data_IF_386810265264
#
_entry.id   IF_386810265264
#
_cell.length_a   1.000
_cell.length_b   1.000
_cell.length_c   1.000
_cell.angle_alpha   90.00
_cell.angle_beta   90.00
_cell.angle_gamma   90.00
#
_symmetry.space_group_name_H-M   'P 1'
#
loop_
_entity.id
_entity.type
_entity.pdbx_description
1 polymer ?
#
# COMPACT_ATOMS: atom_id res chain seq x y z
N UNK A 1 27.19 -24.41 8.69
CA UNK A 1 26.61 -23.81 9.66
C UNK A 1 24.76 -24.11 9.20
N UNK A 2 24.07 -23.87 10.00
CA UNK A 2 22.81 -24.49 10.01
C UNK A 2 22.39 -23.38 8.93
N UNK A 3 21.49 -23.67 7.87
CA UNK A 3 20.91 -23.33 6.76
C UNK A 3 19.41 -22.18 7.75
N UNK A 4 19.77 -21.36 7.64
CA UNK A 4 18.46 -20.05 8.59
C UNK A 4 17.66 -19.58 7.38
N UNK A 5 16.64 -19.33 7.90
CA UNK A 5 15.20 -18.99 6.89
C UNK A 5 15.71 -17.12 6.58
N UNK A 6 16.00 -16.81 5.48
CA UNK A 6 16.28 -15.63 4.79
C UNK A 6 14.72 -15.30 4.12
N UNK A 7 14.41 -14.13 4.46
CA UNK A 7 13.44 -13.35 3.73
C UNK A 7 13.93 -12.37 3.06
N UNK A 8 13.76 -11.35 1.88
CA UNK A 8 13.38 -10.14 1.68
C UNK A 8 12.35 -9.78 0.98
N UNK A 9 11.97 -8.20 1.05
CA UNK A 9 11.43 -7.57 0.61
C UNK A 9 12.08 -6.34 0.45
N UNK A 10 11.23 -5.03 -1.28
CA UNK A 10 12.13 -3.91 -1.03
C UNK A 10 10.56 -2.82 -0.58
N UNK A 11 11.20 -1.95 -1.09
CA UNK A 11 10.07 -0.50 -1.27
C UNK A 11 10.86 0.56 -1.64
N UNK A 12 10.14 1.44 -2.19
CA UNK A 12 10.38 2.87 -2.71
C UNK A 12 10.24 3.83 -2.47
N UNK A 13 10.73 5.13 -3.06
CA UNK A 13 10.03 6.76 -2.50
C UNK A 13 8.91 6.84 -3.33
N UNK A 14 8.43 8.27 -2.46
CA UNK A 14 7.48 8.86 -3.12
C UNK A 14 7.91 9.16 -4.56
N UNK A 15 9.18 9.63 -4.95
CA UNK A 15 9.84 9.94 -6.04
C UNK A 15 10.22 8.86 -7.11
N UNK A 16 9.73 7.54 -6.90
CA UNK A 16 9.85 6.89 -7.97
C UNK A 16 8.47 6.29 -8.50
N UNK A 17 8.65 6.33 -10.04
CA UNK A 17 7.75 7.12 -11.07
C UNK A 17 6.08 6.15 -10.72
N UNK A 18 6.22 4.68 -10.46
CA UNK A 18 5.25 4.43 -10.39
C UNK A 18 4.51 4.58 -8.94
N UNK A 19 5.28 4.90 -7.97
CA UNK A 19 4.92 5.94 -7.00
C UNK A 19 4.05 7.23 -7.04
N UNK A 20 4.57 7.91 -7.94
CA UNK A 20 4.41 9.50 -8.61
C UNK A 20 3.29 8.92 -8.78
N UNK A 21 2.82 8.11 -10.35
CA UNK A 21 1.44 7.74 -10.54
C UNK A 21 0.40 7.34 -9.16
N UNK A 22 0.61 6.80 -8.44
CA UNK A 22 -0.11 6.17 -7.71
C UNK A 22 -0.57 7.49 -6.32
N UNK A 23 0.45 8.28 -6.40
CA UNK A 23 -0.18 9.51 -5.70
C UNK A 23 -0.87 10.37 -6.63
N UNK A 24 -1.02 10.36 -7.54
CA UNK A 24 -1.59 11.57 -8.44
C UNK A 24 -2.68 10.36 -8.42
N UNK A 25 -3.14 9.26 -8.53
CA UNK A 25 -4.34 8.79 -9.17
C UNK A 25 -4.90 8.66 -7.64
N UNK A 26 -4.84 8.43 -6.65
CA UNK A 26 -5.01 8.55 -5.38
C UNK A 26 -5.40 10.20 -4.80
N UNK A 27 -4.68 10.81 -5.30
CA UNK A 27 -5.29 12.67 -5.57
C UNK A 27 -6.28 13.03 -5.69
N UNK A 28 -6.25 12.49 -7.40
CA UNK A 28 -7.94 12.92 -7.96
C UNK A 28 -8.51 12.05 -7.01
N UNK A 29 -8.99 10.95 -6.29
CA UNK A 29 -9.62 10.28 -5.68
C UNK A 29 -10.12 11.01 -4.72
N UNK A 30 -9.16 11.55 -3.65
CA UNK A 30 -9.19 12.32 -2.32
C UNK A 30 -9.96 13.52 -2.72
N UNK A 31 -9.82 14.32 -3.95
CA UNK A 31 -9.88 15.29 -4.40
C UNK A 31 -11.81 15.71 -4.67
N UNK A 32 -12.16 14.28 -5.21
CA UNK A 32 -13.34 13.91 -5.71
C UNK A 32 -14.14 13.49 -4.26
N UNK A 33 -13.76 12.48 -3.62
CA UNK A 33 -14.23 12.49 -2.57
C UNK A 33 -14.76 13.16 -1.23
N UNK A 34 -14.08 14.03 -0.88
CA UNK A 34 -14.19 15.53 -0.90
C UNK A 34 -15.00 15.82 -0.74
N UNK A 35 -15.65 16.04 -2.37
CA UNK A 35 -16.61 17.32 -3.04
C UNK A 35 -18.28 15.81 -2.75
N UNK A 36 -17.82 14.93 -3.46
CA UNK A 36 -18.66 13.89 -3.72
C UNK A 36 -18.53 12.28 -3.27
N UNK A 37 -18.97 11.93 -1.86
CA UNK A 37 -18.37 11.08 -0.99
C UNK A 37 -18.93 9.30 -2.21
N UNK A 38 -20.48 10.27 -2.81
CA UNK A 38 -20.76 8.98 -3.46
C UNK A 38 -20.20 8.69 -4.61
N UNK A 39 -19.53 9.09 -4.94
CA UNK A 39 -18.91 9.05 -6.47
C UNK A 39 -18.01 7.92 -6.71
N UNK A 40 -18.24 7.36 -8.18
CA UNK A 40 -17.64 6.29 -9.10
C UNK A 40 -15.98 6.86 -9.30
N UNK A 41 -15.24 6.39 -9.20
CA UNK A 41 -13.75 6.51 -9.94
C UNK A 41 -12.66 5.57 -10.29
N UNK A 42 -12.75 4.96 -10.90
CA UNK A 42 -11.27 4.67 -11.62
C UNK A 42 -10.11 5.59 -12.20
N UNK A 43 -9.31 6.07 -11.40
CA UNK A 43 -8.33 7.12 -12.02
C UNK A 43 -7.36 6.00 -11.99
N UNK A 44 -6.51 5.98 -13.47
CA UNK A 44 -5.07 5.63 -13.83
C UNK A 44 -4.32 6.59 -13.72
N UNK A 45 -2.58 6.87 -13.85
CA UNK A 45 -2.27 7.58 -14.12
C UNK A 45 -0.72 6.90 -14.77
N UNK A 46 -0.22 7.46 -15.82
CA UNK A 46 0.91 7.08 -15.97
C UNK A 46 2.07 8.21 -16.82
N UNK A 47 3.14 7.97 -16.42
CA UNK A 47 4.12 8.70 -16.48
C UNK A 47 5.54 8.37 -17.34
N UNK A 48 6.48 9.47 -17.62
CA UNK A 48 7.57 9.12 -18.35
C UNK A 48 7.50 10.28 -18.39
N UNK A 49 9.48 10.85 -19.44
CA UNK A 49 9.85 11.94 -19.82
C UNK A 49 8.91 13.09 -20.19
N UNK A 50 8.98 14.05 -19.12
CA UNK A 50 8.63 15.14 -19.14
C UNK A 50 6.95 15.46 -19.52
N UNK A 51 6.05 14.20 -19.05
CA UNK A 51 4.67 13.64 -19.74
C UNK A 51 4.10 13.42 -18.24
N UNK A 52 2.62 13.73 -17.49
CA UNK A 52 1.83 12.71 -16.87
C UNK A 52 0.57 12.86 -17.92
N UNK A 53 0.22 11.56 -17.65
CA UNK A 53 -1.16 11.64 -18.10
C UNK A 53 -2.06 10.59 -17.20
N UNK A 54 -3.44 11.18 -17.00
CA UNK A 54 -4.39 11.33 -15.69
C UNK A 54 -5.54 10.32 -17.22
N UNK A 55 -6.19 9.26 -16.88
CA UNK A 55 -6.84 8.33 -17.31
C UNK A 55 -7.59 7.39 -16.71
N UNK A 56 -8.59 6.93 -17.33
CA UNK A 56 -10.09 6.20 -16.34
C UNK A 56 -11.05 6.60 -16.50
N UNK A 57 -12.07 6.19 -15.85
CA UNK A 57 -13.72 5.94 -15.60
C UNK A 57 -13.88 7.15 -14.10
N UNK A 58 -14.61 8.01 -14.32
CA UNK A 58 -15.29 8.86 -13.35
C UNK A 58 -16.97 9.25 -13.57
N UNK A 59 -17.43 9.33 -12.36
CA UNK A 59 -18.86 9.88 -12.58
C UNK A 59 -19.09 10.05 -11.03
N UNK A 60 -19.26 11.50 -11.43
CA UNK A 60 -19.14 12.73 -9.98
C UNK A 60 -19.88 13.87 -10.16
N UNK A 61 -20.44 14.59 -9.22
CA UNK A 61 -20.68 16.04 -9.16
C UNK A 61 -19.67 17.00 -9.08
N UNK A 62 -18.24 16.32 -8.34
CA UNK A 62 -17.48 16.92 -7.73
C UNK A 62 -16.48 17.57 -9.55
N UNK A 63 -16.35 18.78 -8.81
CA UNK A 63 -15.64 19.94 -10.15
C UNK A 63 -14.24 20.01 -9.39
N UNK A 64 -13.18 19.59 -9.90
CA UNK A 64 -11.77 19.24 -9.61
C UNK A 64 -11.06 20.06 -10.99
N UNK A 65 -9.64 20.13 -10.38
CA UNK A 65 -8.66 20.51 -11.72
C UNK A 65 -7.47 19.45 -11.46
N UNK A 66 -7.84 18.54 -12.24
CA UNK A 66 -6.70 17.70 -12.53
C UNK A 66 -5.06 18.02 -12.74
N UNK A 67 -5.20 18.67 -12.94
CA UNK A 67 -3.44 19.92 -13.57
C UNK A 67 -3.00 20.34 -12.27
N UNK A 68 -3.77 20.95 -11.43
CA UNK A 68 -3.15 21.40 -9.95
C UNK A 68 -2.84 20.48 -8.88
N UNK A 69 -3.47 18.98 -9.15
CA UNK A 69 -3.29 17.65 -7.93
C UNK A 69 -2.43 17.34 -8.66
N UNK A 70 -2.28 17.38 -10.18
CA UNK A 70 -0.86 16.43 -11.06
C UNK A 70 0.37 17.65 -10.74
N UNK A 71 -0.13 19.04 -10.44
CA UNK A 71 1.26 19.47 -10.41
C UNK A 71 1.74 20.24 -8.93
N UNK A 72 0.89 19.90 -8.25
CA UNK A 72 0.48 19.84 -6.51
C UNK A 72 1.20 18.86 -6.06
N UNK A 73 0.82 17.06 -6.14
CA UNK A 73 1.48 16.36 -6.11
C UNK A 73 3.40 16.10 -6.44
N UNK A 74 3.55 16.62 -7.71
CA UNK A 74 4.81 16.09 -7.95
C UNK A 74 5.68 17.05 -7.65
N UNK A 75 5.34 18.51 -6.77
CA UNK A 75 5.88 19.28 -6.38
C UNK A 75 5.47 18.80 -4.81
N UNK A 76 4.73 18.67 -4.02
CA UNK A 76 4.96 17.77 -3.03
C UNK A 76 6.02 16.61 -2.52
N UNK A 77 5.85 15.95 -4.04
CA UNK A 77 7.30 15.47 -3.84
C UNK A 77 8.66 15.58 -4.32
N UNK A 78 9.11 16.93 -4.86
CA UNK A 78 9.71 17.57 -4.80
C UNK A 78 10.73 17.43 -6.24
N UNK A 79 9.69 17.02 -7.24
CA UNK A 79 10.30 17.27 -8.81
C UNK A 79 10.38 18.75 -8.97
N UNK A 80 10.85 19.35 -8.90
CA UNK A 80 11.27 20.82 -9.17
C UNK A 80 12.24 21.67 -10.21
N UNK A 81 12.58 20.03 -10.83
CA UNK A 81 13.51 21.09 -11.97
C UNK A 81 15.18 20.84 -11.51
N UNK A 82 15.65 20.79 -10.03
CA UNK A 82 16.56 20.69 -9.34
C UNK A 82 17.32 19.50 -9.90
N UNK A 83 18.90 19.29 -10.09
CA UNK A 83 19.14 18.91 -11.08
C UNK A 83 19.01 18.50 -12.38
N UNK A 84 18.50 16.96 -13.20
CA UNK A 84 18.65 16.78 -14.56
C UNK A 84 17.08 16.01 -14.05
N UNK A 85 16.23 16.86 -13.38
CA UNK A 85 15.14 16.09 -12.73
C UNK A 85 13.99 16.32 -13.68
N UNK A 86 12.97 15.64 -13.42
CA UNK A 86 11.71 15.97 -13.88
C UNK A 86 10.79 17.44 -12.92
N UNK A 87 10.12 17.98 -13.86
CA UNK A 87 9.66 19.33 -13.18
C UNK A 87 8.20 19.74 -13.33
N UNK A 88 8.06 19.96 -11.90
CA UNK A 88 6.05 20.51 -11.97
C UNK A 88 5.59 21.24 -12.20
N UNK A 89 6.69 22.32 -12.79
CA UNK A 89 6.43 23.29 -13.82
C UNK A 89 5.97 23.39 -15.16
N UNK A 90 6.98 22.41 -15.80
CA UNK A 90 7.22 22.37 -17.01
C UNK A 90 6.35 20.98 -17.76
N UNK A 91 6.50 19.68 -17.00
CA UNK A 91 5.73 18.58 -17.31
C UNK A 91 4.86 19.21 -18.01
N UNK A 92 4.21 18.40 -19.28
CA UNK A 92 2.82 18.53 -19.74
C UNK A 92 1.85 17.14 -19.15
N UNK A 93 0.84 17.74 -18.87
CA UNK A 93 -0.89 17.09 -18.19
C UNK A 93 -1.58 16.64 -18.69
N UNK A 94 -2.34 15.72 -19.41
CA UNK A 94 -2.66 14.70 -20.40
C UNK A 94 -3.83 13.98 -19.79
N UNK A 95 -5.10 14.52 -19.62
CA UNK A 95 -6.36 14.46 -19.60
C UNK A 95 -7.14 13.26 -20.58
N UNK A 96 -7.67 12.15 -19.89
CA UNK A 96 -8.64 11.40 -20.88
C UNK A 96 -9.74 10.70 -20.18
N UNK A 97 -10.26 11.32 -19.08
CA UNK A 97 -11.07 10.60 -17.94
C UNK A 97 -12.80 11.11 -18.73
N UNK A 98 -13.34 9.59 -18.81
CA UNK A 98 -14.57 10.00 -19.03
C UNK A 98 -15.77 9.07 -18.00
N UNK A 99 -16.90 9.25 -18.62
CA UNK A 99 -18.36 8.37 -17.37
C UNK A 99 -17.89 6.95 -17.37
N UNK A 100 -18.22 6.01 -16.35
CA UNK A 100 -18.41 5.07 -16.45
C UNK A 100 -19.23 4.59 -17.47
N UNK A 101 -19.50 2.85 -18.26
CA UNK A 101 -20.17 2.61 -18.91
C UNK A 101 -21.69 1.89 -18.11
N UNK A 102 -22.78 2.17 -18.94
CA UNK A 102 -24.22 1.84 -17.59
C UNK A 102 -23.95 0.53 -17.97
N UNK A 103 -23.36 -0.32 -18.70
CA UNK A 103 -23.71 -1.92 -18.33
C UNK A 103 -22.87 -2.04 -17.11
N UNK A 104 -21.76 -1.71 -16.67
CA UNK A 104 -21.12 -1.77 -15.29
C UNK A 104 -21.93 -1.58 -14.16
N UNK A 105 -22.30 0.15 -14.36
CA UNK A 105 -23.56 0.67 -13.47
C UNK A 105 -24.44 -0.02 -12.65
N UNK A 106 -25.34 -0.91 -13.77
CA UNK A 106 -26.78 -1.40 -13.01
C UNK A 106 -25.86 -2.85 -12.76
N UNK A 107 -24.90 -3.59 -13.02
CA UNK A 107 -24.46 -4.82 -11.93
C UNK A 107 -24.05 -4.67 -10.58
N UNK A 108 -24.20 -3.02 -10.21
CA UNK A 108 -22.85 -2.64 -9.16
C UNK A 108 -24.10 -2.03 -8.69
N UNK A 109 -24.51 -0.89 -8.84
CA UNK A 109 -25.76 0.21 -7.93
C UNK A 109 -26.85 -0.71 -7.63
N UNK A 110 -27.16 -2.01 -8.01
CA UNK A 110 -27.99 -3.28 -7.35
C UNK A 110 -27.66 -4.62 -7.63
N UNK A 111 -27.60 -4.69 -6.43
CA UNK A 111 -26.58 -6.47 -6.08
C UNK A 111 -27.34 -7.31 -6.05
N UNK A 112 -26.89 -8.56 -6.75
CA UNK A 112 -28.34 -10.04 -7.05
C UNK A 112 -29.10 -10.28 -5.90
N UNK A 113 -28.89 -9.83 -4.66
CA UNK A 113 -29.65 -9.81 -3.52
C UNK A 113 -30.56 -9.23 -3.50
N UNK A 114 -30.04 -7.73 -3.59
CA UNK A 114 -31.47 -6.70 -3.49
C UNK A 114 -32.58 -7.55 -4.81
N UNK A 115 -32.03 -7.22 -5.95
CA UNK A 115 -32.98 -7.87 -7.36
C UNK A 115 -33.72 -9.01 -6.59
N UNK A 116 -33.46 -10.26 -6.51
CA UNK A 116 -34.38 -11.36 -5.64
C UNK A 116 -34.78 -11.18 -4.51
N UNK A 117 -34.88 -9.61 -3.87
CA UNK A 117 -36.08 -9.30 -2.99
C UNK A 117 -35.24 -9.12 -1.49
N UNK A 118 -34.05 -9.00 -1.29
CA UNK A 118 -33.70 -8.42 -0.38
C UNK A 118 -33.56 -7.57 0.34
N UNK A 119 -34.31 -7.30 1.62
CA UNK A 119 -33.99 -6.08 1.97
C UNK A 119 -33.35 -5.42 3.14
N UNK A 120 -32.41 -6.39 3.44
CA UNK A 120 -31.10 -5.44 4.26
C UNK A 120 -30.12 -4.54 3.04
N UNK A 121 -29.94 -3.32 4.11
CA UNK A 121 -29.28 -1.90 3.29
C UNK A 121 -28.27 -2.16 2.90
N UNK A 122 -27.23 -3.05 3.17
CA UNK A 122 -25.98 -4.13 3.12
C UNK A 122 -26.07 -4.85 1.69
N UNK A 123 -27.08 -5.48 1.31
CA UNK A 123 -27.11 -5.71 -0.02
C UNK A 123 -27.66 -5.06 -1.12
N UNK A 124 -27.66 -4.01 -1.10
CA UNK A 124 -27.88 -2.89 -1.94
C UNK A 124 -27.13 -2.83 -2.86
N UNK A 125 -25.89 -2.99 -2.33
CA UNK A 125 -24.55 -2.57 -2.81
C UNK A 125 -23.90 -3.89 -3.60
N UNK A 126 -23.59 -4.34 -4.89
CA UNK A 126 -22.95 -5.56 -5.25
C UNK A 126 -21.07 -4.98 -5.57
N UNK A 127 -20.61 -6.43 -5.21
CA UNK A 127 -18.91 -5.83 -5.90
C UNK A 127 -18.79 -5.50 -7.13
N UNK A 128 -17.66 -4.75 -7.18
CA UNK A 128 -17.78 -3.71 -8.15
C UNK A 128 -17.10 -4.74 -9.44
N UNK A 129 -16.34 -5.72 -9.10
CA UNK A 129 -15.66 -6.62 -9.92
C UNK A 129 -15.68 -8.13 -9.17
N UNK A 130 -15.24 -9.50 -10.03
CA UNK A 130 -15.01 -10.66 -9.43
C UNK A 130 -13.46 -10.29 -9.08
N UNK A 131 -12.93 -10.91 -7.95
CA UNK A 131 -11.74 -10.99 -7.49
C UNK A 131 -11.43 -11.71 -5.94
N UNK A 132 -10.21 -11.82 -5.97
CA UNK A 132 -9.71 -12.31 -4.54
C UNK A 132 -8.60 -11.60 -3.55
N UNK A 133 -8.91 -10.75 -2.94
CA UNK A 133 -8.50 -10.00 -1.66
C UNK A 133 -7.94 -10.75 -1.18
N UNK A 134 -6.52 -10.27 -0.45
CA UNK A 134 -5.82 -10.97 0.58
C UNK A 134 -5.25 -10.07 2.14
N UNK A 135 -5.71 -10.23 2.88
CA UNK A 135 -5.09 -9.36 4.12
C UNK A 135 -4.26 -10.52 5.35
N UNK A 136 -3.17 -9.87 5.76
CA UNK A 136 -2.05 -10.81 6.39
C UNK A 136 -1.54 -9.64 7.97
N UNK A 137 -1.64 -10.46 8.87
CA UNK A 137 -0.80 -9.82 10.49
C UNK A 137 -0.16 -10.90 10.73
N UNK A 138 1.18 -10.74 11.28
CA UNK A 138 1.97 -11.30 12.38
C UNK A 138 2.34 -10.37 13.52
N UNK A 139 3.21 -11.07 14.44
CA UNK A 139 3.62 -10.54 15.44
C UNK A 139 5.31 -10.39 15.06
N UNK A 140 5.69 -9.71 14.33
CA UNK A 140 7.07 -9.89 13.90
C UNK A 140 7.63 -8.47 14.68
N UNK A 141 6.66 -7.31 14.28
CA UNK A 141 6.25 -5.80 14.77
C UNK A 141 5.44 -5.64 15.23
N UNK A 142 5.49 -4.14 16.29
CA UNK A 142 4.11 -3.42 17.31
C UNK A 142 3.20 -3.22 16.10
N UNK A 143 3.44 -3.01 14.65
CA UNK A 143 2.41 -2.77 14.07
C UNK A 143 1.42 -4.27 12.93
N UNK A 144 1.87 -5.23 13.86
CA UNK A 144 1.47 -6.17 13.37
C UNK A 144 1.54 -6.65 12.15
N UNK A 145 3.22 -6.36 10.87
CA UNK A 145 3.37 -6.52 10.01
C UNK A 145 5.04 -7.48 9.95
N UNK A 146 5.31 -7.83 8.73
CA UNK A 146 5.77 -8.31 8.31
C UNK A 146 7.54 -7.51 8.56
N UNK A 147 8.68 -7.92 9.52
CA UNK A 147 9.60 -7.39 9.64
C UNK A 147 10.05 -6.83 8.32
N UNK A 148 10.54 -7.36 7.29
CA UNK A 148 11.31 -7.27 6.14
C UNK A 148 10.63 -5.84 4.84
N UNK A 149 9.25 -5.63 5.00
CA UNK A 149 9.07 -5.03 4.49
C UNK A 149 8.43 -3.61 5.30
N UNK A 150 8.61 -3.71 6.52
CA UNK A 150 8.16 -2.63 7.59
C UNK A 150 9.86 -1.79 7.44
N UNK A 151 10.76 -2.77 7.27
CA UNK A 151 11.92 -2.28 7.76
C UNK A 151 12.36 -1.60 6.20
N UNK A 152 11.83 -2.20 5.11
CA UNK A 152 11.94 -1.52 3.77
C UNK A 152 11.73 -0.10 3.46
N UNK A 153 10.16 -0.01 3.75
CA UNK A 153 9.95 1.52 4.18
C UNK A 153 9.78 2.41 5.05
N UNK A 154 10.84 1.84 6.19
CA UNK A 154 11.32 3.00 7.63
C UNK A 154 12.36 3.38 6.49
N UNK A 155 13.38 2.65 5.69
CA UNK A 155 14.71 2.98 5.21
C UNK A 155 13.89 4.05 3.98
N UNK A 156 12.78 3.72 3.02
CA UNK A 156 12.40 4.68 1.94
C UNK A 156 12.15 6.07 2.70
N UNK A 157 10.99 6.10 3.80
CA UNK A 157 10.66 6.83 4.32
C UNK A 157 11.65 7.53 4.95
N UNK A 158 12.99 7.24 5.65
CA UNK A 158 13.76 7.76 5.95
C UNK A 158 14.67 8.73 4.80
N UNK A 159 14.73 8.09 3.96
CA UNK A 159 15.40 8.65 2.61
C UNK A 159 15.11 10.10 2.45
N UNK A 160 13.48 9.60 2.11
CA UNK A 160 12.63 11.19 1.84
C UNK A 160 12.80 12.23 3.18
N UNK A 161 12.65 11.68 3.90
CA UNK A 161 12.78 12.93 5.30
C UNK A 161 14.06 13.29 4.87
N UNK A 162 15.24 12.67 5.03
CA UNK A 162 16.87 13.45 5.16
C UNK A 162 16.90 14.31 3.72
N UNK A 163 16.11 14.03 2.90
CA UNK A 163 16.31 14.77 1.76
C UNK A 163 15.42 16.09 1.57
N UNK A 164 14.12 15.91 2.06
CA UNK A 164 12.97 16.73 2.57
C UNK A 164 13.60 18.40 3.82
N UNK A 165 14.11 17.93 4.86
CA UNK A 165 14.36 18.61 5.75
C UNK A 165 16.07 19.30 5.28
N UNK A 166 16.73 18.80 4.03
CA UNK A 166 18.09 19.06 3.74
C UNK A 166 19.21 18.95 4.56
N UNK A 167 19.30 17.88 5.27
CA UNK A 167 19.92 17.46 6.08
C UNK A 167 21.26 16.38 5.09
N UNK A 168 20.95 15.67 4.05
CA UNK A 168 21.65 15.29 2.51
C UNK A 168 20.72 16.15 1.38
N UNK A 169 21.15 17.27 1.46
CA UNK A 169 20.89 18.17 -0.25
C UNK A 169 21.10 17.41 -1.26
N UNK A 170 22.00 16.60 -1.05
CA UNK A 170 22.31 16.06 -2.78
C UNK A 170 21.47 15.11 -3.34
N UNK A 171 20.53 14.31 -2.37
CA UNK A 171 19.66 13.28 -2.80
C UNK A 171 18.65 13.80 -3.40
N UNK A 172 18.28 13.00 -4.86
CA UNK A 172 16.80 13.50 -4.92
C UNK A 172 15.19 12.77 -4.99
N UNK A 173 14.72 12.78 -5.26
CA UNK A 173 13.34 11.83 -4.90
C UNK A 173 13.38 10.65 -5.82
N UNK A 174 13.65 9.91 -6.38
CA UNK A 174 13.69 8.70 -6.62
C UNK A 174 14.80 7.62 -5.83
N UNK A 175 13.94 6.66 -5.41
CA UNK A 175 14.48 5.86 -4.33
C UNK A 175 14.21 4.64 -3.82
N UNK A 176 15.09 3.23 -3.65
CA UNK A 176 14.30 2.11 -3.44
C UNK A 176 15.46 1.95 -2.26
N UNK A 177 14.84 0.83 -1.79
CA UNK A 177 15.53 0.09 -0.94
C UNK A 177 14.90 -1.75 -0.91
N UNK A 178 15.97 -2.53 -0.13
CA UNK A 178 15.77 -3.76 -0.17
C UNK A 178 16.10 -4.54 1.03
N UNK A 179 15.89 -4.94 1.37
CA UNK A 179 16.37 -6.08 3.48
C UNK A 179 16.04 -7.37 2.88
N UNK A 180 17.64 -7.55 3.26
CA UNK A 180 17.04 -9.53 4.01
C UNK A 180 17.39 -9.44 5.14
N UNK A 181 15.99 -10.30 5.65
CA UNK A 181 16.41 -10.50 7.50
C UNK A 181 16.77 -11.89 7.37
N UNK A 182 17.07 -12.42 8.09
CA UNK A 182 17.62 -13.45 8.92
C UNK A 182 16.63 -13.78 10.15
N UNK A 183 15.78 -15.24 10.07
CA UNK A 183 15.18 -15.95 10.89
C UNK A 183 15.91 -16.49 11.90
N UNK A 184 15.12 -16.49 13.26
CA UNK A 184 15.98 -17.57 14.53
C UNK A 184 15.34 -19.10 13.75
N UNK A 185 15.35 -19.96 14.72
CA UNK A 185 14.58 -21.10 14.96
C UNK A 185 13.21 -21.10 15.43
N UNK A 186 13.05 -20.17 15.63
CA UNK A 186 11.45 -20.17 15.86
C UNK A 186 10.40 -19.32 15.19
N UNK A 187 11.24 -18.83 14.12
CA UNK A 187 10.84 -18.12 13.50
C UNK A 187 10.69 -16.30 13.67
N UNK A 188 11.86 -15.86 14.46
CA UNK A 188 11.54 -14.54 15.24
C UNK A 188 12.52 -13.54 14.24
N UNK A 189 12.43 -12.59 13.43
CA UNK A 189 13.09 -11.83 12.88
C UNK A 189 14.89 -11.26 14.00
N UNK A 190 15.78 -12.09 13.36
CA UNK A 190 17.10 -12.35 14.43
C UNK A 190 18.19 -10.80 14.13
N UNK A 191 18.45 -10.86 12.59
CA UNK A 191 19.40 -10.03 11.95
C UNK A 191 19.70 -9.67 10.67
N UNK A 192 19.71 -8.22 10.43
CA UNK A 192 19.94 -8.13 8.52
C UNK A 192 21.15 -8.79 8.24
N UNK A 193 20.89 -9.33 7.21
CA UNK A 193 21.75 -10.24 5.89
C UNK A 193 22.67 -9.06 5.01
N UNK A 194 21.31 -8.38 4.17
CA UNK A 194 21.99 -7.00 3.63
C UNK A 194 21.07 -6.33 3.59
N UNK A 195 21.09 -4.96 3.69
CA UNK A 195 20.82 -3.82 3.32
C UNK A 195 21.38 -3.14 1.65
N UNK A 196 20.19 -2.87 0.97
CA UNK A 196 20.74 -2.19 -0.72
C UNK A 196 19.66 -1.19 -0.79
N UNK A 197 19.90 -0.06 -0.82
CA UNK A 197 19.73 1.30 -1.11
C UNK A 197 20.23 1.91 -2.21
N UNK A 198 19.19 1.92 -3.42
CA UNK A 198 19.69 2.81 -4.42
C UNK A 198 18.48 4.26 -4.94
N UNK A 199 19.27 5.17 -4.53
CA UNK A 199 18.96 6.74 -4.32
C UNK A 199 19.90 7.35 -5.80
N UNK A 200 18.77 8.49 -6.03
CA UNK A 200 19.11 9.46 -7.32
C UNK A 200 19.61 10.42 -6.13
N UNK A 201 20.63 11.12 -7.30
CA UNK A 201 21.59 12.14 -6.55
C UNK A 201 22.28 13.29 -7.33
N UNK A 202 22.44 14.56 -7.22
CA UNK A 202 22.76 15.26 -7.83
C UNK A 202 24.26 15.10 -8.52
N UNK A 203 24.39 15.49 -9.69
CA UNK A 203 26.01 14.82 -10.40
C UNK A 203 27.25 15.98 -9.65
N UNK A 204 27.02 16.47 -9.09
CA UNK A 204 27.99 17.48 -8.10
C UNK A 204 28.45 16.20 -7.11
N UNK A 205 27.74 15.53 -6.64
CA UNK A 205 27.97 14.41 -5.32
C UNK A 205 28.66 13.31 -5.95
N UNK A 206 29.63 13.07 -5.09
CA UNK A 206 30.68 11.83 -5.38
C UNK A 206 29.97 10.80 -4.97
N UNK A 207 30.27 9.34 -5.44
CA UNK A 207 29.77 8.23 -4.67
C UNK A 207 29.78 8.00 -3.47
N UNK A 208 31.02 8.58 -3.02
CA UNK A 208 31.69 8.22 -2.12
C UNK A 208 30.79 9.08 -0.86
N UNK A 209 30.79 10.44 -1.24
CA UNK A 209 29.67 11.11 -0.25
C UNK A 209 28.64 10.46 0.08
N UNK A 210 28.10 9.99 -1.25
CA UNK A 210 26.20 9.39 -1.30
C UNK A 210 26.53 8.11 -0.08
N UNK A 211 27.02 7.20 -0.28
CA UNK A 211 27.27 6.07 0.69
C UNK A 211 27.48 6.75 1.84
N UNK A 212 28.85 7.37 2.61
CA UNK A 212 28.52 7.88 3.56
C UNK A 212 27.67 8.31 4.51
N UNK A 213 26.56 9.35 3.76
CA UNK A 213 25.41 10.17 3.80
C UNK A 213 24.23 9.20 4.12
N UNK A 214 24.01 8.43 3.38
CA UNK A 214 23.03 7.05 3.28
C UNK A 214 23.41 6.06 4.50
N UNK A 215 24.45 5.60 4.65
CA UNK A 215 24.78 4.70 5.98
C UNK A 215 24.65 5.41 6.77
N UNK A 216 25.10 6.80 7.61
CA UNK A 216 25.09 7.46 8.43
C UNK A 216 23.54 8.07 8.64
N UNK A 217 23.41 8.58 7.85
CA UNK A 217 21.64 9.32 8.05
C UNK A 217 20.45 8.53 7.67
N UNK A 218 20.65 7.59 6.97
CA UNK A 218 19.43 6.84 6.88
C UNK A 218 19.66 5.71 7.50
N UNK A 219 20.60 4.26 6.96
CA UNK A 219 20.66 3.41 7.67
C UNK A 219 20.76 3.19 8.78
N UNK A 220 21.54 3.33 9.95
CA UNK A 220 21.94 3.78 11.41
C UNK A 220 20.71 4.18 11.88
N UNK A 221 19.77 5.34 11.04
CA UNK A 221 18.59 5.88 12.01
C UNK A 221 17.42 5.17 11.59
N UNK A 222 17.19 4.69 10.65
CA UNK A 222 15.93 4.19 10.27
C UNK A 222 15.79 2.67 10.78
N UNK A 223 16.41 1.84 10.83
CA UNK A 223 16.34 0.24 11.64
C UNK A 223 17.02 0.24 13.04
N UNK A 224 16.92 -0.86 13.67
CA UNK A 224 17.26 -0.99 15.12
C UNK A 224 18.39 -1.89 14.80
N UNK A 225 19.72 -0.75 15.64
CA UNK A 225 21.32 -1.00 15.39
C UNK A 225 21.73 -2.35 15.87
N UNK A 226 21.11 -3.03 16.88
CA UNK A 226 21.18 -4.53 17.12
C UNK A 226 20.52 -5.51 16.35
N UNK A 227 20.22 -5.32 15.19
CA UNK A 227 19.84 -6.39 13.65
C UNK A 227 21.26 -6.15 13.06
N UNK A 228 21.85 -4.93 13.20
CA UNK A 228 23.19 -4.66 12.31
C UNK A 228 24.38 -5.25 12.95
N UNK A 229 24.77 -6.53 11.77
CA UNK A 229 26.25 -6.90 12.75
C UNK A 229 26.92 -6.88 12.04
N UNK A 230 28.49 -7.28 12.04
CA UNK A 230 29.73 -7.11 10.93
C UNK A 230 29.76 -7.97 10.19
N UNK A 231 28.85 -9.16 9.88
CA UNK A 231 28.62 -9.70 8.46
C UNK A 231 27.36 -9.21 8.06
N UNK A 232 26.85 -7.71 8.29
CA UNK A 232 25.77 -7.43 7.34
C UNK A 232 26.44 -6.62 6.38
N UNK A 233 25.69 -6.99 4.90
CA UNK A 233 26.34 -6.60 3.55
C UNK A 233 25.46 -4.92 3.46
N UNK A 234 26.44 -4.04 3.20
CA UNK A 234 25.77 -2.64 3.38
C UNK A 234 26.11 -2.52 1.05
N UNK A 235 25.04 -1.80 0.43
CA UNK A 235 24.84 -1.86 -0.61
C UNK A 235 24.31 -0.53 -0.87
N UNK A 236 24.92 0.70 -1.35
CA UNK A 236 24.81 1.62 -1.74
C UNK A 236 25.10 1.87 -2.71
N UNK A 237 24.01 2.83 -4.06
CA UNK A 237 24.33 2.78 -5.34
C UNK A 237 25.55 1.70 -5.58
N UNK A 238 24.75 0.30 -5.96
CA UNK A 238 25.77 -0.53 -6.00
C UNK A 238 26.31 -0.13 -7.91
N UNK A 239 25.49 -0.27 -8.78
CA UNK A 239 25.85 0.01 -10.18
C UNK A 239 26.74 1.74 -10.09
N UNK A 240 26.75 2.07 -9.62
CA UNK A 240 27.58 3.69 -9.30
C UNK A 240 26.56 4.77 -9.81
N UNK A 241 26.66 5.62 -10.37
CA UNK A 241 26.22 6.90 -10.76
C UNK A 241 24.58 6.59 -10.57
N UNK A 242 23.90 7.71 -10.31
CA UNK A 242 22.54 7.08 -10.13
C UNK A 242 21.85 8.81 -10.42
N UNK A 243 22.29 9.14 -11.66
CA UNK A 243 21.90 10.83 -11.64
C UNK A 243 20.39 11.18 -12.16
N UNK A 244 20.23 10.38 -13.10
CA UNK A 244 19.41 10.71 -13.87
C UNK A 244 18.11 9.10 -13.45
N UNK A 245 16.92 9.71 -12.63
CA UNK A 245 15.88 9.24 -12.55
C UNK A 245 14.77 9.83 -12.38
N UNK A 246 13.37 8.84 -11.54
CA UNK A 246 12.20 9.43 -11.38
C UNK A 246 11.80 9.45 -12.94
N UNK A 247 10.55 9.50 -13.55
CA UNK A 247 9.92 9.78 -15.12
C UNK A 247 11.14 10.46 -16.22
N UNK A 248 12.20 10.91 -15.84
CA UNK A 248 13.18 10.86 -16.91
C UNK A 248 13.79 9.84 -17.10
N UNK A 249 14.06 8.97 -16.04
CA UNK A 249 14.92 7.97 -16.03
C UNK A 249 14.09 6.70 -16.46
N UNK A 250 12.85 6.49 -15.82
CA UNK A 250 11.85 5.42 -16.43
C UNK A 250 10.49 5.62 -16.56
N UNK A 251 9.63 4.84 -16.88
CA UNK A 251 8.07 5.12 -17.10
C UNK A 251 7.63 4.64 -15.61
N UNK A 252 6.30 5.65 -15.75
CA UNK A 252 5.48 4.88 -14.01
C UNK A 252 4.17 4.75 -14.61
N UNK A 253 3.57 3.75 -13.77
CA UNK A 253 1.82 3.76 -14.11
C UNK A 253 1.28 3.31 -12.60
N UNK A 254 0.33 3.54 -12.39
CA UNK A 254 -0.54 3.22 -11.06
C UNK A 254 -0.70 1.78 -11.17
N UNK A 255 -0.34 0.79 -9.91
CA UNK A 255 -0.93 0.16 -10.15
C UNK A 255 0.33 -0.96 -9.66
N UNK A 256 1.68 -0.72 -10.43
CA UNK A 256 3.03 -1.41 -10.35
C UNK A 256 3.91 -1.56 -9.08
N UNK A 257 3.38 -1.27 -8.23
CA UNK A 257 3.97 -1.26 -7.06
C UNK A 257 3.03 -2.25 -5.88
N UNK A 258 2.06 -3.36 -6.57
CA UNK A 258 1.16 -3.94 -5.29
C UNK A 258 1.90 -4.22 -4.03
N UNK A 259 2.80 -5.33 -4.31
CA UNK A 259 3.50 -5.78 -3.41
C UNK A 259 4.05 -5.20 -2.06
N UNK A 260 4.29 -3.61 -3.18
CA UNK A 260 5.35 -2.38 -1.90
C UNK A 260 4.05 -1.83 -1.30
N UNK A 261 2.81 -2.00 -1.75
CA UNK A 261 2.23 -1.43 -1.36
C UNK A 261 0.98 -2.09 -0.11
N UNK A 262 1.40 -3.45 0.07
CA UNK A 262 1.48 -4.64 0.64
C UNK A 262 1.99 -5.21 1.84
N UNK A 263 2.41 -6.38 1.34
CA UNK A 263 3.50 -6.94 2.20
C UNK A 263 4.65 -7.72 2.15
N UNK A 264 5.02 -7.28 1.00
CA UNK A 264 6.44 -7.06 0.67
C UNK A 264 6.33 -8.36 0.45
N UNK A 265 5.64 -9.39 -0.31
CA UNK A 265 5.92 -11.02 -0.85
C UNK A 265 5.40 -11.96 0.55
N UNK A 266 5.56 -11.33 1.69
CA UNK A 266 5.37 -12.38 2.72
C UNK A 266 3.90 -13.39 2.88
N UNK A 267 2.62 -12.14 1.87
CA UNK A 267 1.50 -12.82 2.02
C UNK A 267 1.20 -12.87 0.73
N UNK A 268 -0.18 -13.55 0.19
CA UNK A 268 -0.71 -13.57 -1.23
C UNK A 268 -1.10 -12.39 -1.41
N UNK A 269 -1.09 -12.41 -2.63
CA UNK A 269 -1.82 -11.26 -3.42
C UNK A 269 -2.68 -11.39 -4.40
N UNK A 270 -4.35 -10.68 -4.49
CA UNK A 270 -5.13 -11.36 -5.20
C UNK A 270 -4.59 -10.54 -6.94
N UNK A 271 -3.69 -9.58 -7.11
CA UNK A 271 -3.38 -9.11 -8.12
C UNK A 271 -4.01 -7.52 -8.56
N UNK A 272 -4.98 -7.26 -7.62
CA UNK A 272 -5.39 -5.93 -7.36
C UNK A 272 -5.13 -4.55 -7.21
N UNK A 273 -4.78 -3.78 -8.01
CA UNK A 273 -4.27 -2.77 -7.47
C UNK A 273 -5.18 -1.98 -6.84
N UNK A 274 -4.29 -0.66 -5.35
CA UNK A 274 -5.20 -0.08 -5.08
C UNK A 274 -5.81 1.22 -5.63
N UNK A 275 -4.54 2.08 -5.58
CA UNK A 275 -4.70 3.80 -6.20
C UNK A 275 -5.67 3.90 -7.63
N UNK A 276 -6.29 5.06 -7.18
CA UNK A 276 -7.19 5.62 -8.29
C UNK A 276 -8.75 4.92 -7.84
N UNK A 277 -8.71 3.64 -7.29
CA UNK A 277 -9.91 3.30 -6.95
C UNK A 277 -11.19 4.11 -5.83
N UNK A 278 -12.47 3.88 -6.26
CA UNK A 278 -12.81 4.26 -5.15
C UNK A 278 -13.41 3.29 -4.05
N UNK A 279 -14.20 3.13 -3.13
CA UNK A 279 -14.56 2.29 -2.09
C UNK A 279 -15.38 1.36 -2.29
N UNK A 280 -16.07 1.02 -3.54
CA UNK A 280 -17.19 0.25 -4.19
C UNK A 280 -16.34 -0.77 -4.83
N UNK A 281 -14.81 -0.41 -5.18
CA UNK A 281 -13.85 -1.34 -5.87
C UNK A 281 -13.27 -2.60 -4.94
N UNK A 282 -13.67 -3.81 -4.82
CA UNK A 282 -13.49 -4.64 -3.70
C UNK A 282 -12.09 -5.41 -3.75
N UNK A 283 -11.38 -4.36 -4.56
CA UNK A 283 -9.95 -4.85 -4.83
C UNK A 283 -9.00 -3.64 -3.65
N UNK A 284 -9.57 -2.75 -3.74
CA UNK A 284 -9.17 -1.83 -2.31
C UNK A 284 -10.07 -2.12 -1.11
N UNK A 285 -11.41 -2.27 -1.13
CA UNK A 285 -12.05 -2.45 0.19
C UNK A 285 -12.19 -3.66 1.05
N UNK A 286 -11.75 -4.79 -0.26
CA UNK A 286 -11.89 -5.83 0.38
C UNK A 286 -10.23 -6.62 0.85
N UNK A 287 -9.22 -6.02 0.26
CA UNK A 287 -8.03 -6.12 0.90
C UNK A 287 -7.89 -5.22 1.84
N UNK A 288 -8.53 -4.03 2.40
CA UNK A 288 -7.96 -3.19 3.74
C UNK A 288 -9.42 -4.02 4.70
N UNK A 289 -10.41 -4.47 4.44
CA UNK A 289 -11.36 -5.29 5.39
C UNK A 289 -10.36 -6.71 6.08
N UNK A 290 -9.76 -7.08 4.89
CA UNK A 290 -8.95 -8.71 5.29
C UNK A 290 -8.08 -8.23 6.27
N UNK A 291 -7.16 -6.99 6.09
CA UNK A 291 -5.74 -6.57 7.12
C UNK A 291 -6.59 -6.01 8.10
N UNK A 292 -7.57 -5.44 7.91
CA UNK A 292 -8.79 -4.86 9.91
C UNK A 292 -8.83 -6.47 10.32
N UNK A 293 -9.65 -7.48 9.56
CA UNK A 293 -9.94 -9.31 10.67
C UNK A 293 -8.39 -9.76 10.42
N UNK A 294 -7.67 -9.82 9.63
CA UNK A 294 -6.46 -10.14 10.38
C UNK A 294 -5.75 -10.05 11.38
N UNK A 295 -5.41 -8.42 11.81
CA UNK A 295 -5.29 -7.96 12.46
C UNK A 295 -5.65 -7.99 13.98
N UNK A 296 -7.31 -7.90 13.53
CA UNK A 296 -7.91 -8.32 15.47
C UNK A 296 -7.64 -9.48 15.44
N UNK A 297 -7.78 -11.09 14.88
CA UNK A 297 -7.46 -11.96 15.15
C UNK A 297 -6.00 -12.51 15.87
N UNK A 298 -4.81 -11.63 15.17
CA UNK A 298 -3.67 -11.81 16.28
C UNK A 298 -3.52 -10.71 17.32
N UNK A 299 -4.37 -9.51 17.41
CA UNK A 299 -4.36 -8.74 18.37
C UNK A 299 -4.87 -9.58 19.85
N UNK A 300 -5.87 -9.90 19.14
CA UNK A 300 -6.70 -10.71 19.84
C UNK A 300 -5.91 -11.75 21.04
N UNK A 301 -5.44 -12.95 20.43
CA UNK A 301 -4.01 -13.70 20.46
C UNK A 301 -4.23 -15.04 19.90
N UNK A 302 -5.44 -15.25 19.28
CA UNK A 302 -6.25 -16.20 18.22
C UNK A 302 -5.41 -16.74 17.34
N UNK A 303 -4.28 -16.10 16.85
CA UNK A 303 -2.67 -16.57 16.25
C UNK A 303 -2.38 -15.91 16.67
N UNK A 304 -0.67 -16.45 15.99
CA UNK A 304 0.51 -15.55 15.82
C UNK A 304 0.88 -14.90 14.74
N UNK A 305 0.18 -15.60 13.50
CA UNK A 305 0.15 -15.52 12.41
C UNK A 305 -1.62 -15.66 11.43
N UNK A 306 -1.98 -14.52 10.74
CA UNK A 306 -3.54 -14.61 9.79
C UNK A 306 -3.03 -14.34 8.94
N UNK A 307 -3.08 -14.99 7.94
CA UNK A 307 -4.41 -14.69 6.41
C UNK A 307 -5.29 -15.15 6.27
N UNK A 308 -5.82 -13.80 5.36
CA UNK A 308 -7.33 -14.43 5.45
C UNK A 308 -7.77 -13.84 3.68
N UNK A 309 -8.39 -14.65 3.04
CA UNK A 309 -8.57 -14.68 1.67
C UNK A 309 -10.28 -14.22 1.30
N UNK A 310 -10.13 -13.16 1.09
CA UNK A 310 -12.26 -12.94 0.23
C UNK A 310 -11.77 -13.17 -0.50
N UNK A 311 -13.41 -13.70 -1.35
CA UNK A 311 -13.61 -13.67 -2.74
C UNK A 311 -14.58 -13.35 -3.40
N UNK A 312 -15.03 -12.77 -4.21
CA UNK A 312 -16.15 -12.01 -4.61
C UNK A 312 -16.38 -12.37 -5.99
N UNK A 313 -17.44 -12.57 -6.49
CA UNK A 313 -18.27 -12.27 -7.50
C UNK A 313 -18.78 -10.77 -8.28
N UNK A 314 -18.85 -10.64 -9.48
CA UNK A 314 -19.19 -9.13 -10.03
C UNK A 314 -20.43 -9.08 -9.60
N UNK A 315 -21.17 -7.93 -8.83
CA UNK A 315 -22.84 -7.76 -8.45
C UNK A 315 -23.39 -8.26 -7.16
N UNK A 316 -22.39 -9.52 -6.63
CA UNK A 316 -22.87 -10.17 -5.77
C UNK A 316 -22.22 -9.62 -4.65
N UNK A 317 -23.10 -9.16 -3.37
CA UNK A 317 -22.71 -8.25 -1.90
C UNK A 317 -22.14 -9.77 -0.92
N UNK A 318 -22.74 -10.35 -1.33
CA UNK A 318 -21.97 -11.62 0.24
C UNK A 318 -20.55 -12.45 -0.72
N UNK A 319 -19.43 -12.44 -0.04
CA UNK A 319 -18.40 -12.66 -0.39
C UNK A 319 -19.03 -14.55 -0.80
N UNK A 320 -18.32 -14.77 -2.01
CA UNK A 320 -18.10 -16.35 -2.47
C UNK A 320 -17.32 -17.42 -2.08
N UNK A 321 -16.47 -16.82 -1.29
CA UNK A 321 -15.09 -17.40 -0.33
C UNK A 321 -14.99 -16.74 0.36
N UNK A 322 -14.37 -17.27 2.24
CA UNK A 322 -13.34 -16.57 3.23
C UNK A 322 -12.67 -17.82 3.23
N UNK A 323 -11.48 -17.85 3.45
CA UNK A 323 -10.47 -18.12 3.74
C UNK A 323 -9.80 -18.06 5.11
N UNK A 324 -9.38 -18.85 6.10
CA UNK A 324 -8.18 -18.25 7.09
C UNK A 324 -7.39 -19.23 7.53
N UNK A 325 -6.09 -18.70 7.39
CA UNK A 325 -4.92 -19.67 7.13
C UNK A 325 -3.99 -18.77 8.37
N UNK A 326 -3.66 -19.49 9.59
CA UNK A 326 -3.03 -19.60 10.46
C UNK A 326 -1.49 -20.04 10.37
N UNK A 327 -0.87 -20.57 9.19
CA UNK A 327 0.26 -21.20 9.09
C UNK A 327 0.64 -22.18 10.79
N UNK A 328 -0.23 -22.65 11.26
CA UNK A 328 -0.81 -23.74 12.18
C UNK A 328 -0.24 -23.09 13.92
N UNK A 329 -0.48 -21.41 13.63
CA UNK A 329 -0.40 -20.64 15.08
C UNK A 329 -1.47 -20.65 15.71
N UNK A 330 -2.72 -20.74 15.50
CA UNK A 330 -4.07 -20.52 15.38
C UNK A 330 -4.46 -20.97 17.07
N UNK A 331 -4.56 -20.70 17.57
CA UNK A 331 -5.22 -21.68 18.86
C UNK A 331 -6.86 -22.30 18.86
N UNK A 332 -7.51 -22.02 17.33
CA UNK A 332 -8.36 -22.80 17.09
C UNK A 332 -7.68 -23.38 15.54
N UNK A 333 -8.71 -24.28 14.98
CA UNK A 333 -8.67 -24.30 13.62
C UNK A 333 -9.01 -23.12 12.73
N UNK A 334 -8.54 -23.02 11.45
CA UNK A 334 -8.70 -22.75 10.45
C UNK A 334 -9.87 -22.39 9.98
N UNK A 335 -10.53 -23.55 10.06
CA UNK A 335 -12.34 -23.47 10.08
C UNK A 335 -13.53 -23.06 10.74
N UNK A 336 -12.42 -23.63 12.13
CA UNK A 336 -13.55 -22.62 13.27
C UNK A 336 -13.40 -20.86 13.38
N UNK A 337 -11.99 -20.46 12.96
CA UNK A 337 -11.60 -19.15 12.70
C UNK A 337 -12.21 -18.52 11.78
N UNK A 338 -12.59 -19.55 10.50
CA UNK A 338 -13.36 -18.59 9.49
C UNK A 338 -14.45 -18.25 9.86
N UNK A 339 -15.70 -19.35 10.77
CA UNK A 339 -16.92 -19.30 11.22
C UNK A 339 -17.10 -18.06 11.89
N UNK A 340 -15.84 -17.87 12.92
CA UNK A 340 -15.53 -16.58 14.26
C UNK A 340 -15.72 -15.59 13.01
N UNK A 341 -14.81 -15.38 11.79
CA UNK A 341 -15.35 -14.05 11.26
C UNK A 341 -16.13 -13.96 10.79
N UNK A 342 -16.89 -14.93 9.80
CA UNK A 342 -18.09 -14.49 9.11
C UNK A 342 -19.38 -14.46 10.36
N UNK A 343 -19.42 -14.95 11.97
CA UNK A 343 -20.39 -13.89 12.82
C UNK A 343 -19.69 -12.85 13.07
N UNK A 344 -18.68 -12.25 13.07
CA UNK A 344 -18.11 -10.88 13.90
C UNK A 344 -17.75 -9.84 12.77
N UNK A 345 -18.05 -10.28 11.71
CA UNK A 345 -17.36 -9.21 10.44
C UNK A 345 -18.09 -9.48 9.16
N UNK A 346 -19.34 -8.06 9.08
CA UNK A 346 -19.76 -8.12 7.67
C UNK A 346 -18.94 -7.91 6.51
N UNK A 347 -18.90 -8.80 5.08
CA UNK A 347 -17.94 -8.64 4.36
C UNK A 347 -18.82 -7.99 3.21
N UNK A 348 -19.60 -7.92 3.14
CA UNK A 348 -20.90 -7.33 2.17
C UNK A 348 -19.93 -5.72 2.15
N UNK A 349 -19.49 -5.25 0.60
CA UNK A 349 -19.15 -4.18 0.12
C UNK A 349 -19.67 -3.01 1.20
N UNK A 350 -20.91 -2.64 0.92
CA UNK A 350 -21.71 -1.39 1.48
C UNK A 350 -21.90 -1.62 3.46
N UNK A 351 -21.32 -3.03 3.97
CA UNK A 351 -21.04 -2.76 5.42
C UNK A 351 -19.79 -2.61 5.42
N UNK A 352 -18.60 -3.09 5.06
CA UNK A 352 -17.13 -2.35 4.88
C UNK A 352 -16.71 -1.40 5.17
N UNK A 353 -17.63 -0.63 3.88
CA UNK A 353 -17.44 0.90 3.50
C UNK A 353 -17.51 1.58 4.44
N UNK A 354 -19.11 1.13 5.29
CA UNK A 354 -19.28 2.37 6.33
C UNK A 354 -18.40 1.84 7.63
N UNK A 355 -17.90 0.48 8.19
CA UNK A 355 -17.40 0.49 9.31
C UNK A 355 -15.84 0.80 8.95
N UNK A 356 -15.54 0.98 7.85
CA UNK A 356 -14.09 1.30 7.77
C UNK A 356 -13.99 2.71 7.51
N UNK A 357 -15.35 3.19 7.70
CA UNK A 357 -15.47 4.76 7.28
C UNK A 357 -14.61 5.33 5.57
N UNK A 358 -14.55 4.43 4.08
CA UNK A 358 -13.99 4.37 3.63
C UNK A 358 -14.12 5.70 2.16
N UNK A 359 -15.53 6.15 2.35
CA UNK A 359 -15.54 7.26 2.03
C UNK A 359 -14.64 8.62 2.07
N UNK A 360 -14.31 8.69 3.27
CA UNK A 360 -13.20 9.76 3.51
C UNK A 360 -12.23 9.90 2.42
N UNK A 361 -11.55 11.23 2.27
CA UNK A 361 -10.53 11.36 1.16
C UNK A 361 -9.48 10.85 2.29
N UNK A 362 -8.55 9.84 2.54
CA UNK A 362 -7.62 9.68 3.09
C UNK A 362 -6.40 8.80 2.21
N UNK A 363 -6.71 8.59 0.92
CA UNK A 363 -6.05 7.73 -0.27
C UNK A 363 -4.57 8.09 0.03
N UNK A 364 -4.46 9.52 -0.47
CA UNK A 364 -3.44 10.04 -1.14
C UNK A 364 -2.25 9.92 0.05
N UNK A 365 -2.30 9.72 1.08
CA UNK A 365 -1.61 9.82 2.24
C UNK A 365 -0.74 8.40 2.42
N UNK A 366 -1.45 7.37 1.56
CA UNK A 366 -1.12 5.74 1.69
C UNK A 366 -0.66 5.54 0.68
N UNK A 367 -0.24 5.92 -0.39
CA UNK A 367 -0.16 5.79 -2.15
C UNK A 367 1.53 5.72 -1.61
N UNK A 368 2.14 6.06 -0.93
CA UNK A 368 3.63 5.68 -0.39
C UNK A 368 3.95 5.21 1.09
N UNK A 369 5.01 4.27 0.78
CA UNK A 369 5.30 3.60 1.75
C UNK A 369 4.38 2.56 2.89
N UNK A 370 3.48 2.12 1.95
CA UNK A 370 3.07 0.93 2.04
C UNK A 370 1.51 1.44 2.60
N UNK A 371 0.07 0.47 2.05
CA UNK A 371 -1.05 0.96 2.74
C UNK A 371 -1.41 0.28 4.59
N UNK A 372 -0.48 -0.53 4.14
CA UNK A 372 -0.61 -0.86 6.02
C UNK A 372 0.31 -1.05 7.10
N UNK A 373 0.15 -1.15 8.27
CA UNK A 373 0.90 -0.70 8.91
C UNK A 373 1.40 0.38 9.08
N UNK A 374 0.57 1.64 9.36
CA UNK A 374 1.16 3.18 9.10
C UNK A 374 0.67 3.53 10.45
N UNK A 375 1.67 3.58 11.64
CA UNK A 375 1.51 4.39 13.00
C UNK A 375 1.68 5.88 12.65
N UNK A 376 2.16 6.08 11.76
CA UNK A 376 1.86 7.79 11.40
C UNK A 376 0.60 8.19 11.23
N UNK A 377 -0.59 7.63 11.06
CA UNK A 377 -1.94 7.38 10.51
C UNK A 377 -2.61 7.07 11.45
N UNK A 378 -3.66 8.08 11.13
CA UNK A 378 -5.01 7.25 11.88
C UNK A 378 -6.15 6.76 10.43
N UNK A 379 -5.53 5.04 10.56
CA UNK A 379 -5.99 4.76 9.68
C UNK A 379 -7.71 3.61 9.67
N UNK A 380 -8.66 3.32 9.45
CA UNK A 380 -9.66 2.75 10.26
C UNK A 380 -9.28 1.60 10.06
N UNK A 381 -8.76 0.55 8.80
CA UNK A 381 -8.51 -0.53 8.77
C UNK A 381 -6.99 -0.96 9.82
N UNK A 382 -6.03 -0.29 10.28
CA UNK A 382 -5.14 -0.68 10.87
C UNK A 382 -5.69 -0.67 12.81
N UNK A 383 -7.46 -0.40 12.78
CA UNK A 383 -7.43 -0.56 14.29
C UNK A 383 -7.67 -2.04 14.87
N UNK A 384 -7.69 -2.13 16.22
CA UNK A 384 -7.98 -3.54 16.44
C UNK A 384 -9.09 -3.39 17.74
N UNK A 385 -10.46 -2.82 16.78
CA UNK A 385 -11.96 -2.49 17.70
C UNK A 385 -12.51 -4.09 18.08
N UNK A 386 -12.67 -4.93 17.39
CA UNK A 386 -12.99 -5.96 17.24
C UNK A 386 -12.25 -7.13 18.09
N UNK A 387 -10.70 -6.82 18.96
CA UNK A 387 -10.25 -8.07 19.50
C UNK A 387 -10.49 -8.48 20.98
N UNK A 388 -10.60 -7.07 21.51
CA UNK A 388 -11.68 -7.74 23.01
C UNK A 388 -12.63 -8.22 22.67
N UNK A 389 -13.64 -8.49 22.02
CA UNK A 389 -14.93 -9.59 21.78
C UNK A 389 -14.36 -10.50 21.31
N UNK A 390 -13.36 -10.76 20.51
CA UNK A 390 -12.40 -12.18 19.66
C UNK A 390 -11.56 -12.73 20.77
N UNK A 391 -11.40 -12.14 22.01
CA UNK A 391 -10.83 -12.58 23.09
C UNK A 391 -11.75 -13.67 23.89
N UNK A 392 -13.18 -13.79 23.99
CA UNK A 392 -13.63 -15.01 24.35
C UNK A 392 -13.44 -16.47 23.85
N UNK A 393 -12.98 -16.69 22.76
CA UNK A 393 -12.76 -17.74 22.23
C UNK A 393 -11.09 -18.38 22.36
N UNK A 394 -10.98 -17.71 23.19
CA UNK A 394 -9.17 -18.55 24.04
C UNK A 394 -9.68 -19.04 25.07
N UNK A 395 -10.61 -19.32 25.71
CA UNK A 395 -11.07 -20.23 26.54
C UNK A 395 -11.35 -21.60 26.70
#
# INVERSE_FOLDING_TARGET
MAIKKLFTSESVTEGHPDKLCDQVSDGVLDAVLAQDPMARVACETCTTTGVVMVMGEMTTTANISVEEIVRDTVKKIGYDGSGESFDYKTCAVLTALHGQSPDIAMGVDSALENREGGKDQYDLIGAGDQGMMFGYACRETKELMPAPITFAHELTRKLAEVRKNGKVPFILPDGKSQVSVVYDENGAPERFDNIVISTQHLGSASLEQVREAVIEEVIMQAVPKRMITADTKIYVNPTGRFVIGGPQGDSGLTGRKIIVDTYGGYARHGGGAFSGKDPTKVDRTGAYYSRYIAKNLVAAGLADKCELQLAYAIGVAQPVSVLVDTFGTGKLDDLQLAEIVRKHFDMRPAAMIEELELRKPVYQQVAAYGHMGRPDLDLSWERTTKAEILKQYLK
#
